data_IF_061042077101
#
_entry.id   IF_061042077101
#
_cell.length_a   1.000
_cell.length_b   1.000
_cell.length_c   1.000
_cell.angle_alpha   90.00
_cell.angle_beta   90.00
_cell.angle_gamma   90.00
#
_symmetry.space_group_name_H-M   'P 1'
#
loop_
_entity.id
_entity.type
_entity.pdbx_description
1 polymer ?
#
# COMPACT_ATOMS: atom_id res chain seq x y z
N UNK A 1 31.16 29.07 29.24
CA UNK A 1 30.96 29.13 30.45
C UNK A 1 30.17 30.26 30.86
N UNK A 2 29.51 30.47 32.19
CA UNK A 2 28.42 31.04 32.11
C UNK A 2 28.78 32.50 32.85
N UNK A 3 28.48 33.16 31.84
CA UNK A 3 29.23 34.92 32.50
C UNK A 3 28.84 34.97 34.09
N UNK A 4 27.67 34.97 34.59
CA UNK A 4 27.50 35.13 35.92
C UNK A 4 28.13 34.32 36.88
N UNK A 5 28.37 33.17 36.62
CA UNK A 5 29.32 32.62 38.00
C UNK A 5 30.68 33.28 37.38
N UNK A 6 31.30 33.50 36.33
CA UNK A 6 32.43 34.09 35.83
C UNK A 6 32.60 35.82 36.59
N UNK A 7 31.43 36.15 36.60
CA UNK A 7 31.25 37.53 37.29
C UNK A 7 31.41 37.46 38.90
N UNK A 8 30.69 36.21 39.17
CA UNK A 8 30.30 36.28 40.72
C UNK A 8 31.97 35.56 40.81
N UNK A 9 32.70 35.12 40.44
CA UNK A 9 34.42 34.32 40.73
C UNK A 9 35.03 35.83 40.59
N UNK A 10 35.17 37.18 39.82
CA UNK A 10 35.76 38.00 39.57
C UNK A 10 35.23 38.96 40.68
N UNK A 11 33.92 38.66 41.56
CA UNK A 11 34.21 39.76 42.79
C UNK A 11 34.91 38.93 44.10
N UNK A 12 34.68 37.75 43.65
CA UNK A 12 34.99 37.26 45.07
C UNK A 12 36.73 37.20 45.25
N UNK A 13 37.14 37.02 44.18
CA UNK A 13 38.71 37.43 43.79
C UNK A 13 39.34 38.91 44.23
N UNK A 14 37.98 39.89 43.46
CA UNK A 14 38.59 41.20 43.62
C UNK A 14 38.42 41.56 45.46
N UNK A 15 37.52 41.20 46.20
CA UNK A 15 37.48 41.45 47.50
C UNK A 15 38.36 40.62 47.96
N UNK A 16 38.86 39.36 47.81
CA UNK A 16 40.31 38.63 48.89
C UNK A 16 41.12 39.85 48.23
N UNK A 17 41.44 39.86 47.50
CA UNK A 17 43.03 40.64 47.02
C UNK A 17 43.01 42.40 48.12
N UNK A 18 41.71 42.91 47.65
CA UNK A 18 41.19 43.91 49.16
C UNK A 18 42.11 43.67 50.43
N UNK A 19 41.68 42.43 50.71
CA UNK A 19 42.11 42.05 52.35
C UNK A 19 43.51 41.09 52.68
N UNK A 20 44.34 41.20 51.67
CA UNK A 20 45.87 40.47 51.18
C UNK A 20 45.40 39.38 51.49
N UNK A 21 44.70 38.80 50.99
CA UNK A 21 44.95 37.30 51.23
C UNK A 21 45.77 36.45 50.18
N UNK A 22 46.06 35.11 50.83
CA UNK A 22 47.24 34.38 50.09
C UNK A 22 46.13 33.29 49.02
N UNK A 23 47.11 32.87 47.97
CA UNK A 23 46.12 32.34 47.12
C UNK A 23 45.32 31.38 47.67
N UNK A 24 46.02 30.60 48.66
CA UNK A 24 45.22 29.60 49.23
C UNK A 24 43.68 29.65 49.64
N UNK A 25 43.54 31.09 50.75
CA UNK A 25 42.53 32.05 51.10
C UNK A 25 41.65 32.02 49.95
N UNK A 26 41.99 32.66 48.57
CA UNK A 26 41.15 32.84 47.43
C UNK A 26 40.81 31.58 47.21
N UNK A 27 41.39 30.76 47.05
CA UNK A 27 40.92 29.02 46.69
C UNK A 27 39.91 28.63 47.74
N UNK A 28 40.12 28.78 49.16
CA UNK A 28 38.68 28.15 50.00
C UNK A 28 37.45 29.02 49.80
N UNK A 29 37.80 30.31 50.04
CA UNK A 29 36.67 31.20 49.22
C UNK A 29 36.02 31.21 48.28
N UNK A 30 36.57 30.51 46.93
CA UNK A 30 35.99 30.26 45.49
C UNK A 30 34.95 29.19 45.96
N UNK A 31 35.98 27.76 46.89
CA UNK A 31 35.31 26.40 47.06
C UNK A 31 33.88 26.91 47.68
N UNK A 32 33.95 27.74 48.87
CA UNK A 32 33.39 27.48 49.72
C UNK A 32 32.16 28.42 48.89
N UNK A 33 31.72 29.31 47.77
CA UNK A 33 31.02 29.95 47.40
C UNK A 33 30.57 28.93 45.96
N UNK A 34 30.99 27.92 46.10
CA UNK A 34 31.02 26.59 45.10
C UNK A 34 31.25 27.07 43.89
N UNK A 35 31.95 27.74 43.65
CA UNK A 35 32.67 28.68 42.04
C UNK A 35 33.54 27.61 41.73
N UNK A 36 34.09 26.82 42.17
CA UNK A 36 35.02 25.88 41.36
C UNK A 36 34.20 24.62 41.40
N UNK A 37 34.49 23.86 40.25
CA UNK A 37 33.85 22.24 39.70
C UNK A 37 35.10 21.53 40.22
N UNK A 38 34.72 20.43 41.27
CA UNK A 38 35.22 19.84 41.34
C UNK A 38 35.91 18.79 39.52
N UNK A 39 36.82 18.06 39.65
CA UNK A 39 37.23 17.13 38.37
C UNK A 39 36.44 16.32 38.06
N UNK A 40 35.95 15.76 39.28
CA UNK A 40 35.07 14.73 39.00
C UNK A 40 33.84 14.79 38.01
N UNK A 41 33.06 16.35 38.68
CA UNK A 41 31.92 17.38 38.20
C UNK A 41 32.26 17.72 36.48
N UNK A 42 33.40 18.06 36.41
CA UNK A 42 33.87 18.46 35.15
C UNK A 42 34.41 17.02 33.98
N UNK A 43 34.73 15.93 34.52
CA UNK A 43 34.76 14.81 34.12
C UNK A 43 33.44 14.23 33.55
N UNK A 44 32.80 14.35 34.77
CA UNK A 44 31.39 13.36 34.14
C UNK A 44 30.50 14.44 33.32
N UNK A 45 30.71 15.66 33.41
CA UNK A 45 30.06 16.51 32.43
C UNK A 45 30.31 15.91 30.86
N UNK A 46 31.67 16.02 30.93
CA UNK A 46 32.65 15.93 29.39
C UNK A 46 31.70 14.20 28.98
N UNK A 47 31.78 13.35 29.90
CA UNK A 47 31.63 11.99 29.13
C UNK A 47 29.77 11.97 29.58
N UNK A 48 28.77 12.55 29.82
CA UNK A 48 27.61 12.85 29.54
C UNK A 48 27.15 13.36 27.95
N UNK A 49 28.25 14.43 27.86
CA UNK A 49 28.24 15.00 26.45
C UNK A 49 28.53 14.45 25.41
N UNK A 50 29.77 13.30 25.42
CA UNK A 50 30.06 12.50 24.69
C UNK A 50 28.88 11.02 24.41
N UNK A 51 28.18 11.16 25.20
CA UNK A 51 26.83 10.27 25.24
C UNK A 51 25.97 10.64 24.71
N UNK A 52 25.69 12.33 24.88
CA UNK A 52 24.78 12.49 24.30
C UNK A 52 24.85 12.79 22.84
N UNK A 53 26.16 12.91 22.50
CA UNK A 53 26.43 13.23 21.02
C UNK A 53 26.62 11.73 20.42
N UNK A 54 26.92 11.06 21.05
CA UNK A 54 26.92 9.43 20.67
C UNK A 54 25.40 9.15 20.15
N UNK A 55 24.55 9.30 21.36
CA UNK A 55 22.91 8.69 21.15
C UNK A 55 22.35 10.04 19.87
N UNK A 56 22.64 11.02 19.91
CA UNK A 56 22.38 11.86 18.74
C UNK A 56 22.49 11.56 17.61
N UNK A 57 24.12 11.14 16.95
CA UNK A 57 24.63 10.07 16.27
C UNK A 57 23.22 8.90 15.41
N UNK A 58 23.29 7.89 16.63
CA UNK A 58 22.37 6.93 16.76
C UNK A 58 20.97 7.17 16.36
N UNK A 59 19.95 8.35 16.46
CA UNK A 59 18.97 8.72 16.02
C UNK A 59 18.95 8.71 15.12
N UNK A 60 19.92 9.97 14.60
CA UNK A 60 19.85 10.47 13.11
C UNK A 60 19.80 8.91 12.01
N UNK A 61 20.92 8.17 12.19
CA UNK A 61 20.99 7.18 11.68
C UNK A 61 19.47 6.21 11.61
N UNK A 62 19.27 5.78 12.77
CA UNK A 62 17.72 5.52 12.93
C UNK A 62 16.81 6.40 11.97
N UNK A 63 16.68 7.52 12.31
CA UNK A 63 15.39 8.02 11.59
C UNK A 63 15.91 7.95 9.72
N UNK A 64 16.99 8.01 9.41
CA UNK A 64 17.39 7.92 7.63
C UNK A 64 16.99 6.55 7.74
N UNK A 65 17.33 5.36 8.25
CA UNK A 65 16.85 4.27 8.06
C UNK A 65 15.47 3.83 8.30
N UNK A 66 14.38 4.72 8.95
CA UNK A 66 13.20 4.72 8.92
C UNK A 66 12.33 5.31 8.13
N UNK A 67 13.48 6.30 7.46
CA UNK A 67 12.44 7.51 6.08
C UNK A 67 13.10 7.03 4.86
N UNK A 68 13.70 6.00 4.89
CA UNK A 68 14.02 5.03 3.24
C UNK A 68 13.01 3.96 4.22
N UNK A 69 13.08 3.16 4.28
CA UNK A 69 11.90 2.29 4.93
C UNK A 69 10.19 2.75 4.88
N UNK A 70 9.89 4.17 5.03
CA UNK A 70 9.13 4.67 4.79
C UNK A 70 8.56 4.97 3.18
N UNK A 71 9.42 5.09 2.40
CA UNK A 71 9.97 5.64 1.05
C UNK A 71 9.53 4.10 0.29
N UNK A 72 10.17 2.92 0.04
CA UNK A 72 10.45 1.93 0.28
C UNK A 72 8.66 1.75 0.24
N UNK A 73 7.61 1.37 1.19
CA UNK A 73 6.71 1.35 1.76
C UNK A 73 5.55 1.93 0.47
N UNK A 74 6.23 3.05 0.58
CA UNK A 74 5.23 3.92 -0.53
C UNK A 74 5.07 3.47 -2.10
N UNK A 75 6.33 3.57 -2.21
CA UNK A 75 6.67 2.71 -3.68
C UNK A 75 6.29 1.48 -4.11
N UNK A 76 6.60 0.19 -3.19
CA UNK A 76 5.49 -0.58 -2.91
C UNK A 76 3.85 -0.74 -3.00
N UNK A 77 3.53 0.03 -2.24
CA UNK A 77 1.95 0.47 -2.54
C UNK A 77 1.53 1.17 -3.55
N UNK A 78 2.49 2.06 -4.02
CA UNK A 78 2.22 2.52 -5.57
C UNK A 78 1.81 1.36 -6.69
N UNK A 79 2.91 0.62 -6.77
CA UNK A 79 2.96 -0.97 -7.06
C UNK A 79 1.54 -1.85 -7.31
N UNK A 80 0.91 -2.25 -5.77
CA UNK A 80 0.38 -2.79 -5.67
C UNK A 80 -1.23 -2.46 -5.98
N UNK A 81 -1.52 -1.37 -6.03
CA UNK A 81 -2.10 -0.10 -6.89
C UNK A 81 -2.38 -0.25 -8.24
N UNK A 82 -1.40 0.05 -8.80
CA UNK A 82 -1.63 -0.52 -10.14
C UNK A 82 -1.05 -1.80 -10.94
N UNK A 83 -0.44 -2.70 -10.07
CA UNK A 83 -0.80 -4.24 -10.27
C UNK A 83 -2.57 -4.70 -9.79
N UNK A 84 -3.40 -4.00 -9.05
CA UNK A 84 -4.96 -3.99 -8.83
C UNK A 84 -5.81 -3.49 -9.83
N UNK A 85 -5.23 -2.19 -10.25
CA UNK A 85 -5.79 -1.63 -11.57
C UNK A 85 -5.76 -2.41 -13.04
N UNK A 86 -4.29 -3.26 -13.45
CA UNK A 86 -4.47 -4.63 -14.42
C UNK A 86 -5.35 -5.44 -13.80
N UNK A 87 -5.77 -6.42 -12.81
CA UNK A 87 -6.64 -7.29 -12.25
C UNK A 87 -7.69 -7.22 -13.00
N UNK A 88 -8.08 -8.09 -13.96
CA UNK A 88 -9.13 -7.79 -14.45
C UNK A 88 -10.24 -8.10 -13.38
N UNK A 89 -11.50 -7.38 -13.63
CA UNK A 89 -12.54 -7.49 -12.60
C UNK A 89 -13.06 -9.02 -12.11
N UNK A 90 -13.16 -9.46 -11.22
CA UNK A 90 -13.46 -10.81 -10.75
C UNK A 90 -14.14 -11.54 -11.26
N UNK A 91 -13.02 -12.63 -11.91
CA UNK A 91 -13.90 -13.88 -12.75
C UNK A 91 -14.59 -14.69 -11.74
N UNK A 92 -15.83 -14.90 -12.13
CA UNK A 92 -16.71 -15.35 -11.93
C UNK A 92 -16.93 -16.99 -12.70
N UNK A 93 -17.04 -17.85 -11.42
CA UNK A 93 -17.68 -19.39 -12.60
C UNK A 93 -18.99 -18.89 -13.17
N UNK A 94 -19.64 -19.59 -14.35
CA UNK A 94 -20.55 -19.62 -15.20
C UNK A 94 -21.28 -20.36 -14.05
N UNK A 95 -22.87 -20.61 -13.17
CA UNK A 95 -23.59 -21.48 -12.45
C UNK A 95 -23.83 -23.04 -13.72
N UNK A 96 -24.04 -22.21 -15.03
CA UNK A 96 -24.74 -23.15 -15.81
C UNK A 96 -23.61 -24.37 -16.45
N UNK A 97 -22.48 -23.08 -17.28
CA UNK A 97 -21.33 -24.44 -17.95
C UNK A 97 -20.11 -24.35 -17.52
N UNK A 98 -20.18 -23.54 -16.09
CA UNK A 98 -18.56 -23.43 -15.42
C UNK A 98 -17.65 -22.58 -16.23
N UNK A 99 -17.79 -22.16 -17.32
CA UNK A 99 -16.81 -21.46 -17.40
C UNK A 99 -16.53 -19.94 -16.87
N UNK A 100 -15.18 -19.63 -17.19
CA UNK A 100 -14.90 -18.27 -15.86
C UNK A 100 -15.18 -16.81 -17.23
N UNK A 101 -16.47 -15.98 -16.21
CA UNK A 101 -16.72 -14.87 -16.87
C UNK A 101 -16.24 -13.45 -16.06
N UNK A 102 -16.04 -12.64 -16.65
CA UNK A 102 -16.26 -11.15 -15.68
C UNK A 102 -17.18 -10.85 -15.31
N UNK A 103 -17.19 -10.45 -13.94
CA UNK A 103 -18.09 -9.51 -13.35
C UNK A 103 -19.13 -8.97 -13.79
N UNK A 104 -20.41 -9.08 -13.88
CA UNK A 104 -21.78 -7.99 -14.18
C UNK A 104 -21.67 -8.08 -16.06
N UNK A 105 -20.77 -9.60 -16.61
CA UNK A 105 -21.39 -9.30 -18.33
C UNK A 105 -21.87 -10.80 -18.09
N UNK A 106 -22.68 -10.99 -18.75
CA UNK A 106 -23.27 -12.32 -19.09
C UNK A 106 -22.33 -13.66 -19.55
N UNK A 107 -22.52 -14.92 -19.38
CA UNK A 107 -21.93 -15.62 -19.57
C UNK A 107 -21.53 -16.17 -21.37
N UNK A 108 -20.28 -14.96 -21.54
CA UNK A 108 -20.06 -15.40 -23.44
C UNK A 108 -20.02 -17.07 -23.57
N UNK A 109 -19.58 -17.90 -22.72
CA UNK A 109 -19.86 -19.41 -23.72
C UNK A 109 -21.31 -19.84 -23.19
N UNK A 110 -22.35 -19.62 -22.46
CA UNK A 110 -23.54 -19.85 -22.54
C UNK A 110 -23.94 -18.90 -23.42
N UNK A 111 -23.93 -17.66 -23.79
CA UNK A 111 -24.71 -16.74 -25.24
C UNK A 111 -24.31 -17.66 -26.35
N UNK A 112 -23.13 -17.61 -26.29
CA UNK A 112 -22.68 -18.34 -27.74
C UNK A 112 -23.17 -19.70 -27.86
N UNK A 113 -23.15 -20.78 -27.08
CA UNK A 113 -24.09 -22.08 -26.65
C UNK A 113 -25.71 -21.24 -27.48
N UNK A 114 -25.77 -20.55 -27.01
CA UNK A 114 -27.46 -20.29 -27.23
C UNK A 114 -27.67 -20.00 -28.84
N UNK A 115 -26.83 -18.67 -29.08
CA UNK A 115 -26.63 -18.64 -30.39
C UNK A 115 -26.54 -19.36 -31.48
N UNK A 116 -25.64 -20.39 -31.36
CA UNK A 116 -25.24 -21.69 -32.16
C UNK A 116 -26.32 -22.61 -32.18
N UNK A 117 -27.31 -22.98 -31.08
CA UNK A 117 -28.41 -23.39 -30.95
C UNK A 117 -29.44 -23.12 -31.67
N UNK A 118 -29.50 -21.50 -31.73
CA UNK A 118 -31.06 -20.97 -32.63
C UNK A 118 -30.58 -20.91 -34.08
N UNK A 119 -29.32 -20.66 -34.40
CA UNK A 119 -28.60 -20.99 -35.75
C UNK A 119 -29.05 -22.54 -36.12
N UNK A 120 -28.96 -23.31 -35.34
CA UNK A 120 -28.93 -25.11 -35.68
C UNK A 120 -30.48 -25.04 -36.09
N UNK A 121 -30.92 -24.55 -34.77
CA UNK A 121 -32.65 -24.83 -35.15
C UNK A 121 -32.74 -24.52 -36.42
N UNK A 122 -32.50 -23.63 -36.72
CA UNK A 122 -33.14 -22.41 -37.97
C UNK A 122 -33.45 -22.93 -38.96
N UNK A 123 -31.38 -23.85 -39.33
CA UNK A 123 -31.06 -24.60 -40.25
C UNK A 123 -32.08 -25.97 -40.36
N UNK A 124 -31.84 -26.45 -39.09
CA UNK A 124 -33.34 -27.90 -39.18
C UNK A 124 -34.74 -27.71 -40.21
N UNK A 125 -34.97 -26.58 -39.48
CA UNK A 125 -36.33 -26.11 -40.04
C UNK A 125 -36.44 -25.95 -41.34
N UNK A 126 -35.45 -25.30 -42.22
CA UNK A 126 -35.46 -25.28 -43.78
C UNK A 126 -34.64 -26.30 -43.94
N UNK A 127 -34.39 -27.61 -43.79
CA UNK A 127 -34.03 -28.84 -44.11
C UNK A 127 -35.06 -29.59 -44.10
N UNK A 128 -36.26 -29.63 -42.39
CA UNK A 128 -37.48 -30.20 -42.81
C UNK A 128 -38.96 -29.92 -42.73
N UNK A 129 -38.56 -28.77 -44.13
CA UNK A 129 -40.05 -28.09 -45.33
C UNK A 129 -40.01 -29.17 -45.88
N UNK A 130 -41.47 -30.15 -45.89
CA UNK A 130 -41.36 -30.85 -46.20
C UNK A 130 -42.03 -31.20 -47.73
N UNK A 131 -42.76 -29.78 -48.10
CA UNK A 131 -43.21 -29.68 -49.25
C UNK A 131 -42.34 -29.05 -50.52
N UNK A 132 -40.88 -29.05 -50.08
CA UNK A 132 -40.08 -28.92 -51.63
C UNK A 132 -39.14 -30.23 -51.84
N UNK A 133 -39.24 -31.60 -50.90
CA UNK A 133 -38.77 -32.56 -51.78
C UNK A 133 -39.63 -33.19 -53.34
N UNK A 134 -38.29 -33.35 -54.03
CA UNK A 134 -38.62 -33.55 -55.85
C UNK A 134 -39.76 -34.57 -55.66
N UNK A 135 -40.34 -35.45 -54.72
CA UNK A 135 -41.38 -36.26 -54.97
C UNK A 135 -42.74 -35.55 -54.81
N UNK A 136 -43.04 -34.17 -54.35
CA UNK A 136 -44.41 -33.21 -54.08
C UNK A 136 -44.87 -34.14 -55.40
N UNK A 137 -45.57 -34.72 -55.80
CA UNK A 137 -46.16 -34.87 -56.87
C UNK A 137 -48.00 -34.45 -56.58
N UNK A 138 -48.64 -33.24 -56.82
CA UNK A 138 -50.13 -32.88 -56.51
C UNK A 138 -50.61 -34.06 -57.37
N UNK A 139 -51.25 -35.22 -56.37
CA UNK A 139 -51.99 -36.21 -57.14
C UNK A 139 -53.71 -35.34 -57.41
N UNK A 140 -54.06 -34.49 -58.20
CA UNK A 140 -55.53 -34.08 -58.49
C UNK A 140 -56.25 -35.50 -58.49
N UNK A 141 -56.58 -36.00 -57.32
CA UNK A 141 -57.92 -36.89 -57.19
C UNK A 141 -59.31 -36.35 -57.76
N UNK A 142 -59.53 -36.93 -59.23
CA UNK A 142 -60.38 -36.82 -60.02
C UNK A 142 -61.72 -37.43 -59.48
N UNK A 143 -62.21 -36.25 -59.09
CA UNK A 143 -63.89 -36.83 -59.24
C UNK A 143 -64.55 -37.09 -60.22
N UNK A 144 -64.46 -38.52 -60.63
CA UNK A 144 -65.93 -39.06 -61.31
C UNK A 144 -65.88 -40.40 -61.13
N UNK A 145 -66.67 -41.02 -60.92
CA UNK A 145 -67.46 -42.25 -60.44
C UNK A 145 -68.29 -42.17 -60.82
N UNK A 146 -69.00 -42.67 -61.89
CA UNK A 146 -70.23 -42.84 -62.72
C UNK A 146 -70.65 -43.70 -61.22
N UNK A 147 -72.33 -43.37 -61.13
CA UNK A 147 -73.62 -44.11 -60.62
C UNK A 147 -73.51 -45.68 -61.53
N UNK A 148 -73.28 -46.38 -60.32
CA UNK A 148 -73.63 -47.92 -61.00
C UNK A 148 -75.20 -47.95 -60.61
N UNK A 149 -76.58 -47.85 -61.69
CA UNK A 149 -77.50 -48.45 -61.24
C UNK A 149 -77.36 -49.52 -61.74
N UNK A 150 -78.62 -51.02 -60.66
CA UNK A 150 -78.84 -52.22 -61.39
C UNK A 150 -79.85 -53.09 -60.14
#
# INVERSE_FOLDING_TARGET
MNAARVTAAAGVILAAMQTRQTAAGIAAALESACLLQSPEIAAEMSALRARVAELEAERHSTNEALSDAAQALRVQRDRITGLEALTPAPIQTCRTCGAGYTYGQPCSTCEFQARMATELAARQRQQEDPHDGPNHHDYALGRDLPEVTS
#
